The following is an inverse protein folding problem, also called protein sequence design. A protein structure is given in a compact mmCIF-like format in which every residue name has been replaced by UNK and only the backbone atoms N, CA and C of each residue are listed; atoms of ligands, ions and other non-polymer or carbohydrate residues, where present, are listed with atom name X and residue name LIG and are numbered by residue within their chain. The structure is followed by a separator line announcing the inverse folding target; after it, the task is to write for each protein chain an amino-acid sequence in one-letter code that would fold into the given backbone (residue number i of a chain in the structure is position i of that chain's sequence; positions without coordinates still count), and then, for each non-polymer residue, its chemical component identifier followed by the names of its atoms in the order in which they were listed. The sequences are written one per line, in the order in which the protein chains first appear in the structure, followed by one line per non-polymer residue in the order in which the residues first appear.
data_IF_634470974668
#
_entry.id   IF_634470974668
#
_cell.length_a   1.000
_cell.length_b   1.000
_cell.length_c   1.000
_cell.angle_alpha   90.00
_cell.angle_beta   90.00
_cell.angle_gamma   90.00
#
_symmetry.space_group_name_H-M   'P 1'
#
loop_
_entity.id
_entity.type
_entity.pdbx_description
1 polymer ?
#
# COMPACT_ATOMS: atom_id res chain seq x y z
N UNK A 1 12.05 2.97 3.22
CA UNK A 1 11.28 2.29 3.53
C UNK A 1 10.08 2.39 2.74
N UNK A 2 8.60 1.46 2.90
CA UNK A 2 7.35 1.87 1.61
C UNK A 2 6.44 1.63 3.08
N UNK A 3 4.89 2.22 2.64
CA UNK A 3 3.81 2.18 3.40
C UNK A 3 2.77 2.08 2.59
N UNK A 4 2.08 0.59 2.60
CA UNK A 4 0.93 0.96 1.72
C UNK A 4 -0.21 1.09 2.15
N UNK A 5 -1.37 1.35 1.52
CA UNK A 5 -2.98 1.26 2.50
C UNK A 5 -3.80 1.18 0.90
N UNK A 6 -4.50 -0.07 1.27
CA UNK A 6 -5.86 -0.05 0.18
C UNK A 6 -7.61 0.21 1.30
N UNK A 7 -7.93 0.80 -0.01
CA UNK A 7 -9.22 1.60 0.48
C UNK A 7 -10.65 1.00 -0.21
N UNK A 8 -10.63 0.02 0.56
CA UNK A 8 -11.82 -0.59 -0.02
C UNK A 8 -13.28 -0.70 0.11
N UNK A 9 -13.82 0.18 -1.04
CA UNK A 9 -15.65 0.58 -0.98
C UNK A 9 -16.27 -0.72 -0.04
N UNK A 10 -17.18 -0.11 0.98
CA UNK A 10 -17.76 -1.86 1.50
C UNK A 10 -18.66 -2.87 0.17
N UNK A 11 -19.11 -1.84 -1.11
CA UNK A 11 -19.98 -2.47 -1.68
C UNK A 11 -19.18 -3.52 -2.87
N UNK A 12 -18.26 -3.01 -2.51
CA UNK A 12 -16.77 -3.39 -3.71
C UNK A 12 -15.83 -4.68 -2.69
N UNK A 13 -16.35 -5.11 -1.59
CA UNK A 13 -15.43 -5.78 -0.35
C UNK A 13 -15.94 -7.20 -0.72
N UNK A 14 -16.77 -7.73 -1.00
CA UNK A 14 -17.21 -9.12 -1.03
C UNK A 14 -17.04 -9.33 -2.78
N UNK A 15 -16.89 -8.69 -3.98
CA UNK A 15 -16.50 -8.83 -4.78
C UNK A 15 -14.71 -9.00 -5.00
N UNK A 16 -14.22 -8.32 -4.81
CA UNK A 16 -12.82 -8.58 -4.41
C UNK A 16 -12.38 -9.78 -3.35
N UNK A 17 -12.90 -9.79 -2.27
CA UNK A 17 -12.25 -11.26 -1.63
C UNK A 17 -12.69 -12.57 -2.68
N UNK A 18 -14.07 -12.27 -3.06
CA UNK A 18 -14.46 -13.57 -4.26
C UNK A 18 -13.19 -13.76 -5.17
N UNK A 19 -13.04 -12.57 -5.32
CA UNK A 19 -11.85 -12.62 -7.25
C UNK A 19 -10.54 -13.01 -6.48
N UNK A 20 -10.08 -12.32 -5.52
CA UNK A 20 -8.46 -12.98 -4.72
C UNK A 20 -8.87 -14.78 -4.61
N UNK A 21 -9.84 -14.89 -3.74
CA UNK A 21 -10.23 -16.29 -3.60
C UNK A 21 -9.96 -17.22 -4.76
N UNK A 22 -10.70 -16.71 -5.94
CA UNK A 22 -11.13 -17.56 -7.26
C UNK A 22 -9.75 -17.61 -7.96
N UNK A 23 -9.02 -16.61 -7.97
CA UNK A 23 -7.60 -16.47 -8.33
C UNK A 23 -6.40 -17.14 -7.72
N UNK A 24 -7.23 -18.05 -6.65
CA UNK A 24 -5.86 -19.07 -6.12
C UNK A 24 -6.34 -20.42 -6.54
N UNK A 25 -7.53 -20.45 -7.30
CA UNK A 25 -7.94 -21.61 -8.10
C UNK A 25 -7.59 -21.55 -9.41
N UNK A 26 -6.17 -21.96 -9.92
CA UNK A 26 -5.26 -21.34 -10.89
C UNK A 26 -6.40 -21.92 -12.47
N UNK A 27 -6.74 -23.43 -12.61
CA UNK A 27 -7.23 -23.80 -13.13
C UNK A 27 -8.78 -23.52 -13.83
N UNK A 28 -9.57 -23.53 -13.00
CA UNK A 28 -11.48 -23.31 -12.94
C UNK A 28 -11.54 -21.95 -12.28
N UNK A 29 -10.90 -20.95 -11.53
CA UNK A 29 -11.27 -19.68 -11.45
C UNK A 29 -12.53 -19.78 -10.62
N UNK A 30 -13.00 -20.77 -9.88
CA UNK A 30 -13.85 -20.88 -8.63
C UNK A 30 -13.59 -21.63 -7.22
N UNK A 31 -13.30 -20.36 -6.14
CA UNK A 31 -12.77 -21.28 -5.24
C UNK A 31 -13.85 -21.27 -4.14
N UNK A 32 -14.17 -22.65 -3.76
CA UNK A 32 -14.30 -23.69 -2.63
C UNK A 32 -13.87 -23.52 -1.74
N UNK A 33 -14.75 -23.28 -0.30
CA UNK A 33 -14.28 -22.98 1.06
C UNK A 33 -13.87 -24.46 1.61
N UNK A 34 -14.28 -25.40 0.68
CA UNK A 34 -14.07 -26.75 1.18
C UNK A 34 -13.75 -27.73 -0.03
N UNK A 35 -12.65 -28.67 -0.22
CA UNK A 35 -12.20 -29.51 -1.23
C UNK A 35 -13.27 -30.21 -1.34
N UNK A 36 -14.02 -30.67 -0.98
CA UNK A 36 -15.31 -31.33 -1.30
C UNK A 36 -16.29 -31.07 -2.04
N UNK A 37 -16.51 -29.18 -1.45
CA UNK A 37 -17.06 -28.35 -2.55
C UNK A 37 -16.73 -28.06 -4.09
N UNK A 38 -15.46 -28.82 -4.03
CA UNK A 38 -14.98 -27.92 -5.50
C UNK A 38 -15.69 -29.16 -6.61
N UNK A 39 -16.67 -28.71 -7.66
CA UNK A 39 -17.27 -29.38 -8.20
C UNK A 39 -16.02 -30.03 -9.46
N UNK A 40 -14.85 -30.29 -9.49
CA UNK A 40 -14.15 -30.64 -10.14
C UNK A 40 -12.84 -31.11 -9.06
N UNK A 41 -12.25 -32.55 -8.53
CA UNK A 41 -11.54 -33.28 -8.46
C UNK A 41 -10.45 -32.05 -7.62
N UNK A 42 -9.72 -30.87 -7.16
CA UNK A 42 -9.15 -30.17 -6.81
C UNK A 42 -8.02 -30.28 -6.44
N UNK A 43 -6.84 -30.91 -7.11
CA UNK A 43 -5.90 -31.47 -6.79
C UNK A 43 -4.98 -30.48 -6.03
N UNK A 44 -5.17 -29.42 -6.33
CA UNK A 44 -4.02 -28.14 -5.96
C UNK A 44 -4.83 -27.52 -5.04
N UNK A 45 -6.03 -27.89 -4.16
CA UNK A 45 -6.81 -27.29 -3.51
C UNK A 45 -6.00 -26.62 -1.92
N UNK A 46 -5.66 -27.98 -1.04
CA UNK A 46 -4.92 -27.72 -0.14
C UNK A 46 -3.49 -26.92 -0.48
N UNK A 47 -2.65 -27.40 -1.60
CA UNK A 47 -1.80 -26.19 -2.03
C UNK A 47 -1.82 -24.63 -2.15
N UNK A 48 -2.98 -24.55 -2.57
CA UNK A 48 -3.16 -23.10 -2.94
C UNK A 48 -3.97 -22.39 -1.68
N UNK A 49 -4.24 -22.87 -1.13
CA UNK A 49 -4.80 -22.38 0.66
C UNK A 49 -3.47 -22.43 1.43
N UNK A 50 -3.06 -21.32 0.47
CA UNK A 50 -1.63 -20.44 1.32
C UNK A 50 -1.73 -19.43 1.40
N UNK A 51 -1.14 -18.95 2.57
CA UNK A 51 -0.51 -17.14 2.18
C UNK A 51 0.64 -16.92 1.24
N UNK A 52 -0.30 -15.93 1.00
CA UNK A 52 0.62 -15.05 -0.45
C UNK A 52 1.17 -13.66 0.42
N UNK A 53 2.87 -13.99 0.62
CA UNK A 53 4.08 -12.97 1.19
C UNK A 53 4.80 -13.02 -0.05
N UNK A 54 5.04 -11.69 0.04
CA UNK A 54 6.04 -11.46 -1.64
C UNK A 54 7.45 -11.73 -1.33
N UNK A 55 7.93 -11.78 -0.21
CA UNK A 55 9.34 -12.41 0.34
C UNK A 55 9.13 -14.33 0.18
N UNK A 56 8.36 -14.01 0.29
CA UNK A 56 8.26 -16.22 0.10
C UNK A 56 7.37 -16.33 -0.83
N UNK A 57 6.84 -15.60 -2.02
CA UNK A 57 6.46 -16.22 -3.51
C UNK A 57 7.07 -17.22 -3.88
N UNK A 58 8.67 -17.37 -3.87
CA UNK A 58 9.31 -17.88 -4.79
C UNK A 58 9.83 -19.54 -4.11
N UNK A 59 9.12 -19.79 -2.51
CA UNK A 59 9.32 -21.35 -1.79
C UNK A 59 8.49 -22.39 -2.27
N UNK A 60 7.22 -22.13 -3.45
CA UNK A 60 6.38 -22.77 -4.01
C UNK A 60 5.70 -22.17 -5.13
N UNK A 61 5.35 -23.36 -5.68
CA UNK A 61 4.51 -23.40 -7.56
C UNK A 61 3.09 -22.60 -6.96
N UNK A 62 2.23 -23.13 -6.05
CA UNK A 62 0.90 -22.44 -5.59
C UNK A 62 1.47 -21.16 -5.19
N UNK A 63 2.07 -20.24 -4.42
CA UNK A 63 2.58 -19.05 -3.71
C UNK A 63 2.62 -18.11 -5.20
N UNK A 64 3.82 -18.74 -5.93
CA UNK A 64 4.29 -18.27 -7.08
C UNK A 64 2.89 -17.93 -8.33
N UNK A 65 2.32 -18.89 -8.62
CA UNK A 65 1.17 -18.85 -9.65
C UNK A 65 0.21 -17.66 -8.93
N UNK A 66 -0.05 -17.88 -7.87
CA UNK A 66 -1.45 -16.90 -7.03
C UNK A 66 -0.70 -15.82 -6.98
N UNK A 67 0.35 -15.39 -6.76
CA UNK A 67 1.38 -13.81 -6.47
C UNK A 67 0.93 -13.52 -8.08
N UNK A 68 1.30 -14.18 -9.15
CA UNK A 68 0.78 -13.75 -10.52
C UNK A 68 -0.52 -13.41 -10.95
N UNK A 69 -1.40 -14.13 -10.55
CA UNK A 69 -2.61 -13.57 -10.66
C UNK A 69 -3.40 -12.57 -9.88
N UNK A 70 -2.66 -12.22 -8.99
CA UNK A 70 -2.90 -11.16 -8.15
C UNK A 70 -2.53 -10.02 -8.53
N UNK A 71 -1.29 -10.02 -8.77
CA UNK A 71 -0.73 -8.98 -9.68
C UNK A 71 -1.67 -8.57 -11.28
N UNK A 72 -1.97 -9.64 -11.79
CA UNK A 72 -2.92 -9.61 -13.12
C UNK A 72 -4.07 -8.50 -12.93
N UNK A 73 -4.86 -9.32 -11.68
CA UNK A 73 -6.27 -8.18 -11.31
C UNK A 73 -5.68 -7.11 -11.00
N UNK A 74 -4.70 -6.97 -10.03
CA UNK A 74 -4.30 -5.54 -9.29
C UNK A 74 -4.01 -4.65 -10.99
N UNK A 75 -3.04 -4.84 -11.95
CA UNK A 75 -2.79 -4.19 -12.76
C UNK A 75 -4.23 -4.12 -13.92
N UNK A 76 -5.33 -4.96 -14.09
CA UNK A 76 -5.84 -5.03 -15.16
C UNK A 76 -7.00 -4.75 -14.59
N UNK A 77 -7.14 -4.79 -13.31
CA UNK A 77 -8.55 -4.40 -12.83
C UNK A 77 -8.75 -3.31 -11.77
N UNK A 78 -8.62 -3.88 -10.68
CA UNK A 78 -8.57 -3.62 -9.38
C UNK A 78 -9.10 -2.49 -9.32
N UNK A 79 -7.58 -1.84 -9.68
CA UNK A 79 -7.38 -0.07 -9.31
C UNK A 79 -7.82 0.76 -10.59
N UNK A 80 -9.06 0.25 -11.65
CA UNK A 80 -8.96 0.74 -12.63
C UNK A 80 -10.13 1.77 -12.94
N UNK A 81 -10.39 2.92 -13.23
CA UNK A 81 -10.85 4.31 -13.17
C UNK A 81 -12.07 4.26 -13.30
N UNK A 82 -12.87 3.20 -14.04
CA UNK A 82 -14.20 2.95 -14.53
C UNK A 82 -14.72 2.04 -13.49
N UNK A 83 -14.19 1.17 -12.69
CA UNK A 83 -14.61 0.27 -11.92
C UNK A 83 -14.20 0.85 -10.92
N UNK A 84 -13.39 1.39 -9.81
CA UNK A 84 -12.74 1.63 -8.82
C UNK A 84 -13.26 0.55 -7.40
N UNK A 85 -12.82 -0.63 -7.83
CA UNK A 85 -12.94 -2.03 -6.72
C UNK A 85 -12.40 -1.23 -5.60
N UNK A 86 -11.46 -0.81 -5.44
CA UNK A 86 -10.53 -0.39 -4.49
C UNK A 86 -9.38 0.71 -5.34
N UNK A 87 -9.05 1.54 -4.02
CA UNK A 87 -7.65 2.70 -4.55
C UNK A 87 -6.66 2.01 -3.48
N UNK A 88 -5.64 2.31 -4.36
CA UNK A 88 -4.44 1.86 -3.50
C UNK A 88 -3.54 3.43 -2.86
N UNK A 89 -2.56 3.54 -2.21
CA UNK A 89 -2.30 4.26 -2.11
C UNK A 89 -0.53 3.78 -1.40
N UNK A 90 0.66 4.21 -1.56
CA UNK A 90 1.89 3.97 -1.60
C UNK A 90 2.80 4.77 -1.24
N UNK A 91 3.35 5.29 -0.31
CA UNK A 91 4.47 6.07 0.48
C UNK A 91 5.98 5.59 0.61
N UNK A 92 6.70 5.82 -0.54
CA UNK A 92 8.15 5.28 -0.26
C UNK A 92 9.05 6.50 0.32
N UNK A 93 9.57 6.09 1.76
CA UNK A 93 9.95 6.92 2.43
C UNK A 93 11.58 6.64 2.59
N UNK A 94 12.31 7.91 2.18
CA UNK A 94 14.01 7.78 1.81
C UNK A 94 14.54 7.83 3.10
N UNK A 95 14.54 7.38 3.73
CA UNK A 95 15.62 7.38 5.06
C UNK A 95 16.79 7.97 5.38
N UNK A 96 17.60 7.97 4.48
CA UNK A 96 18.88 8.49 4.11
C UNK A 96 18.97 10.50 4.17
N UNK A 97 17.37 10.37 4.15
CA UNK A 97 17.45 12.30 3.97
C UNK A 97 16.09 12.46 5.07
N UNK A 98 16.12 11.66 6.02
CA UNK A 98 15.27 11.96 6.86
C UNK A 98 16.24 12.26 8.17
N UNK A 99 15.91 13.59 8.72
CA UNK A 99 16.06 13.52 10.40
C UNK A 99 15.81 12.90 11.65
N UNK A 100 16.55 11.69 11.83
CA UNK A 100 16.09 10.91 12.94
C UNK A 100 16.00 11.40 14.34
N UNK A 101 16.36 12.18 14.54
CA UNK A 101 16.85 13.19 16.02
C UNK A 101 15.14 13.58 16.19
N UNK A 102 14.41 13.92 15.44
CA UNK A 102 12.99 14.55 15.41
C UNK A 102 12.13 13.69 15.47
N UNK A 103 12.06 12.50 16.06
CA UNK A 103 11.34 11.13 16.47
C UNK A 103 11.40 10.90 17.20
N UNK A 104 12.20 11.56 18.51
CA UNK A 104 12.13 11.07 19.99
C UNK A 104 13.51 9.91 19.76
N UNK A 105 14.25 9.12 21.05
CA UNK A 105 15.07 8.56 21.29
C UNK A 105 14.43 7.60 21.54
N UNK A 106 13.45 7.00 21.71
CA UNK A 106 13.07 5.82 21.89
C UNK A 106 12.14 5.51 20.86
N UNK A 107 12.19 4.19 20.57
CA UNK A 107 11.49 3.58 19.53
C UNK A 107 11.29 4.88 18.30
N UNK A 108 11.87 5.66 17.65
CA UNK A 108 12.70 6.08 16.95
C UNK A 108 11.34 5.53 15.78
N UNK A 109 12.15 4.35 15.66
CA UNK A 109 11.75 3.82 14.20
C UNK A 109 10.05 3.87 13.92
N UNK A 110 9.68 3.02 14.91
CA UNK A 110 7.88 3.39 15.36
C UNK A 110 7.35 4.55 15.32
N UNK A 111 7.91 5.33 15.71
CA UNK A 111 7.58 6.67 15.59
C UNK A 111 7.50 7.56 14.72
N UNK A 112 8.55 7.12 13.68
CA UNK A 112 8.85 7.94 12.01
C UNK A 112 7.30 6.69 11.63
N UNK A 113 6.97 5.24 11.36
CA UNK A 113 6.57 4.30 11.20
C UNK A 113 4.81 5.48 11.47
N UNK A 114 4.31 5.29 12.64
CA UNK A 114 2.98 5.88 13.01
C UNK A 114 3.04 7.17 12.42
N UNK A 115 3.92 8.19 12.22
CA UNK A 115 3.88 9.10 11.70
C UNK A 115 3.53 9.51 10.35
N UNK A 116 3.99 8.61 9.54
CA UNK A 116 4.09 8.15 8.00
C UNK A 116 2.59 7.50 7.20
N UNK A 117 2.33 6.70 8.65
CA UNK A 117 0.92 6.11 8.60
C UNK A 117 -0.07 6.93 8.54
N UNK A 118 0.17 7.93 8.81
CA UNK A 118 -0.76 9.25 8.72
C UNK A 118 -1.10 9.75 7.89
N UNK A 119 -0.09 10.04 7.27
CA UNK A 119 0.44 10.78 6.05
C UNK A 119 -0.40 9.92 4.84
N UNK A 120 -0.03 8.56 4.96
CA UNK A 120 -0.87 7.45 3.76
C UNK A 120 -2.33 7.53 4.04
N UNK A 121 -2.61 7.65 5.50
CA UNK A 121 -4.28 7.92 5.15
C UNK A 121 -4.64 9.13 4.84
N UNK A 122 -4.34 10.30 5.14
CA UNK A 122 -4.96 11.72 4.91
C UNK A 122 -4.39 12.21 3.23
N UNK A 123 -3.02 11.15 2.94
CA UNK A 123 -3.34 11.62 1.50
C UNK A 123 -3.82 10.73 0.66
N UNK A 124 -4.02 9.33 0.80
CA UNK A 124 -4.82 9.12 -0.12
C UNK A 124 -6.78 8.99 -0.04
N UNK A 125 -7.09 9.57 1.23
CA UNK A 125 -8.06 10.07 1.45
C UNK A 125 -9.05 11.22 0.91
N UNK A 126 -8.06 12.06 0.50
CA UNK A 126 -7.96 13.44 0.39
C UNK A 126 -7.67 13.47 -1.24
N UNK A 127 -6.96 12.48 -1.78
CA UNK A 127 -6.35 12.36 -3.14
C UNK A 127 -7.75 11.77 -3.72
N UNK A 128 -7.98 10.57 -3.42
CA UNK A 128 -9.17 9.59 -4.07
C UNK A 128 -10.65 9.86 -4.28
N UNK A 129 -10.72 10.69 -2.73
CA UNK A 129 -12.13 11.19 -2.40
C UNK A 129 -12.76 12.19 -2.43
N UNK A 130 -11.57 12.74 -2.88
CA UNK A 130 -11.74 14.41 -2.76
C UNK A 130 -13.46 15.25 -3.36
N UNK A 131 -14.10 14.33 -4.32
CA UNK A 131 -15.10 14.84 -5.02
C UNK A 131 -16.30 14.81 -3.84
N UNK A 132 -16.19 13.51 -2.68
CA UNK A 132 -17.08 13.49 -2.00
C UNK A 132 -17.00 14.42 -0.49
N UNK A 133 -18.47 14.69 -0.58
CA UNK A 133 -18.43 15.92 0.59
C UNK A 133 -18.40 14.85 1.96
N UNK A 134 -18.47 13.77 1.91
CA UNK A 134 -18.73 12.79 3.12
C UNK A 134 -18.08 11.62 3.13
N UNK A 135 -17.30 11.09 3.87
CA UNK A 135 -16.11 9.61 3.86
C UNK A 135 -16.71 8.92 5.27
N UNK A 136 -16.79 7.81 4.73
CA UNK A 136 -16.94 6.99 6.09
C UNK A 136 -16.09 5.94 6.34
N UNK A 137 -15.64 5.59 6.62
CA UNK A 137 -14.43 4.46 6.79
C UNK A 137 -15.04 3.11 8.73
N UNK A 138 -15.41 2.37 8.01
CA UNK A 138 -15.98 1.45 8.91
C UNK A 138 -15.37 0.47 9.74
N UNK A 139 -13.95 0.47 9.52
CA UNK A 139 -12.81 -0.33 10.00
C UNK A 139 -11.54 -0.18 9.55
N UNK A 140 -10.36 -0.79 9.97
CA UNK A 140 -8.94 -0.31 9.73
C UNK A 140 -8.56 -1.58 10.27
N UNK A 141 -7.48 -2.23 9.15
CA UNK A 141 -6.86 -3.70 9.03
C UNK A 141 -5.62 -3.28 8.96
N UNK A 142 -4.87 -4.07 10.19
CA UNK A 142 -3.26 -3.78 9.76
C UNK A 142 -2.73 -5.41 10.17
N UNK A 143 -1.78 -5.66 9.66
CA UNK A 143 -0.86 -7.03 9.72
C UNK A 143 -0.63 -7.13 11.33
N UNK A 144 -0.22 -8.17 12.11
CA UNK A 144 0.65 -8.41 13.05
C UNK A 144 1.85 -7.71 13.13
N UNK A 145 2.05 -7.10 13.82
CA UNK A 145 3.87 -6.51 14.60
C UNK A 145 3.91 -5.50 15.04
N UNK A 146 5.44 -5.29 15.27
CA UNK A 146 5.89 -4.42 16.11
C UNK A 146 5.00 -3.50 16.42
N UNK A 147 4.22 -2.90 15.52
CA UNK A 147 3.41 -1.31 15.69
C UNK A 147 2.42 -1.83 16.63
N UNK A 148 2.03 -2.74 16.31
CA UNK A 148 0.93 -3.44 17.57
C UNK A 148 1.16 -2.78 19.27
N UNK A 149 2.34 -3.26 19.82
CA UNK A 149 2.97 -2.87 20.56
C UNK A 149 3.44 -1.54 21.20
N UNK A 150 2.84 -0.49 20.21
CA UNK A 150 3.75 1.18 20.27
C UNK A 150 2.04 1.61 20.86
N UNK A 151 2.58 2.19 21.83
CA UNK A 151 1.63 3.41 23.28
C UNK A 151 0.52 3.74 22.21
N UNK A 152 1.22 4.44 20.74
CA UNK A 152 0.15 5.00 20.26
C UNK A 152 -0.36 4.49 18.93
N UNK A 153 0.52 3.48 18.06
CA UNK A 153 -0.21 3.56 17.26
C UNK A 153 -1.50 2.81 16.70
N UNK A 154 -2.18 1.92 17.65
CA UNK A 154 -3.09 0.96 17.52
C UNK A 154 -4.32 2.15 17.28
N UNK A 155 -4.41 3.73 17.84
CA UNK A 155 -6.01 4.54 18.08
C UNK A 155 -5.49 5.78 17.19
N UNK A 156 -3.72 6.15 17.99
CA UNK A 156 -3.56 7.72 17.46
C UNK A 156 -3.63 7.98 15.87
N UNK A 157 -3.51 7.20 15.29
CA UNK A 157 -3.41 7.12 13.90
C UNK A 157 -5.13 8.06 13.23
N UNK A 158 -6.20 7.27 13.59
CA UNK A 158 -7.61 7.35 13.19
C UNK A 158 -7.67 8.57 13.85
N UNK A 159 -7.28 8.79 15.54
CA UNK A 159 -8.15 10.05 15.67
C UNK A 159 -7.09 11.45 15.09
N UNK A 160 -6.21 11.51 15.30
CA UNK A 160 -5.53 12.41 14.19
C UNK A 160 -5.99 12.63 12.86
N UNK A 161 -6.71 11.50 12.05
CA UNK A 161 -6.69 11.92 10.38
C UNK A 161 -8.26 12.21 10.56
N UNK A 162 -9.41 11.98 11.37
CA UNK A 162 -10.32 12.15 11.25
C UNK A 162 -10.53 13.59 11.85
N UNK A 163 -9.59 13.85 12.79
CA UNK A 163 -9.87 15.71 13.56
C UNK A 163 -9.24 16.45 12.13
N UNK A 164 -8.53 15.79 11.23
CA UNK A 164 -7.65 17.02 10.20
C UNK A 164 -8.33 16.76 9.02
N UNK A 165 -9.73 16.28 8.90
CA UNK A 165 -10.26 15.64 7.32
C UNK A 165 -11.78 16.17 7.81
N UNK A 166 -12.49 17.25 7.91
CA UNK A 166 -13.67 17.96 8.31
C UNK A 166 -15.23 17.18 7.76
N UNK A 167 -14.54 16.35 6.17
CA UNK A 167 -15.79 14.96 5.99
C UNK A 167 -15.39 13.96 6.08
N UNK A 168 -14.63 13.56 6.96
CA UNK A 168 -14.63 11.94 7.20
C UNK A 168 -15.10 11.49 8.78
N UNK A 169 -15.40 10.39 8.84
CA UNK A 169 -16.11 9.77 9.73
C UNK A 169 -15.17 8.18 10.07
N UNK A 170 -14.44 8.08 11.26
CA UNK A 170 -13.88 6.61 11.24
C UNK A 170 -14.49 6.39 12.30
N UNK A 171 -15.88 5.30 12.25
CA UNK A 171 -16.23 4.11 13.11
C UNK A 171 -15.57 2.99 13.95
N UNK A 172 -14.12 3.39 13.91
CA UNK A 172 -13.61 2.30 14.83
C UNK A 172 -12.60 3.28 15.41
N UNK A 173 -12.08 2.47 17.08
CA UNK A 173 -11.42 3.71 17.96
C UNK A 173 -10.21 3.16 17.80
N UNK A 174 -9.89 1.89 16.97
CA UNK A 174 -8.48 1.13 17.14
C UNK A 174 -8.05 0.62 15.62
N UNK A 175 -7.11 0.39 15.09
CA UNK A 175 -6.68 -0.66 14.32
C UNK A 175 -6.66 -1.51 14.47
N UNK A 176 -7.62 -2.44 13.67
CA UNK A 176 -7.27 -3.71 13.83
C UNK A 176 -5.97 -4.93 13.53
N UNK A 177 -5.33 -5.40 14.01
CA UNK A 177 -4.27 -6.18 14.13
C UNK A 177 -4.82 -7.49 13.86
N UNK A 178 -4.69 -8.16 12.90
CA UNK A 178 -4.78 -9.25 12.15
C UNK A 178 -3.69 -10.07 11.73
N UNK A 179 -3.20 -11.69 11.95
CA UNK A 179 -2.71 -12.13 11.01
C UNK A 179 -2.56 -12.59 9.43
N UNK A 180 -1.97 -12.25 9.28
CA UNK A 180 -1.64 -11.75 7.13
C UNK A 180 -1.98 -13.80 6.54
N UNK A 181 -1.65 -14.16 7.78
CA UNK A 181 -2.11 -16.02 7.01
C UNK A 181 -3.54 -15.99 7.61
N UNK A 182 -4.60 -15.87 6.74
CA UNK A 182 -5.79 -16.90 7.09
C UNK A 182 -6.22 -17.35 7.17
N UNK A 183 -5.95 -18.47 7.27
CA UNK A 183 -5.72 -19.81 7.91
C UNK A 183 -5.68 -19.76 9.52
N UNK A 184 -4.63 -18.95 10.12
CA UNK A 184 -4.36 -18.60 11.28
C UNK A 184 -5.82 -17.49 12.05
N UNK A 185 -5.31 -16.48 11.41
CA UNK A 185 -6.35 -15.17 11.77
C UNK A 185 -7.61 -15.83 11.31
N UNK A 186 -8.20 -16.54 11.28
CA UNK A 186 -9.74 -16.81 10.63
C UNK A 186 -10.23 -15.84 10.00
N UNK A 187 -9.92 -14.67 9.29
CA UNK A 187 -10.78 -13.32 8.74
C UNK A 187 -10.44 -13.31 7.99
N UNK A 188 -11.04 -12.87 7.29
CA UNK A 188 -11.09 -12.95 5.08
C UNK A 188 -10.49 -11.51 5.15
N UNK A 189 -10.15 -10.58 5.66
CA UNK A 189 -9.32 -9.30 5.92
C UNK A 189 -8.15 -9.36 5.87
N UNK A 190 -7.57 -10.88 5.69
CA UNK A 190 -6.10 -11.36 5.76
C UNK A 190 -5.90 -11.49 4.34
N UNK A 191 -7.05 -11.61 3.68
CA UNK A 191 -6.53 -12.13 2.01
C UNK A 191 -6.29 -10.36 1.09
N UNK A 192 -6.94 -9.67 2.15
CA UNK A 192 -6.12 -7.56 1.75
C UNK A 192 -4.85 -7.56 2.17
N UNK A 193 -4.54 -8.18 3.31
CA UNK A 193 -3.18 -7.96 3.81
C UNK A 193 -1.93 -8.54 3.05
N UNK A 194 -2.04 -9.96 2.85
CA UNK A 194 -1.66 -10.70 2.01
C UNK A 194 -1.62 -9.93 0.11
N UNK A 195 -2.35 -9.19 -0.36
CA UNK A 195 -2.68 -8.36 -1.16
C UNK A 195 -2.01 -7.27 -1.72
N UNK A 196 -2.21 -6.43 0.00
CA UNK A 196 -1.46 -5.28 -0.16
C UNK A 196 0.07 -5.45 -0.20
N UNK A 197 0.80 -6.40 0.66
CA UNK A 197 2.05 -7.23 0.65
C UNK A 197 2.53 -7.36 -0.47
N UNK A 198 1.85 -8.12 -1.22
CA UNK A 198 2.35 -8.52 -2.93
C UNK A 198 2.54 -7.14 -3.40
N UNK A 199 1.64 -6.17 -3.60
CA UNK A 199 1.95 -4.97 -4.52
C UNK A 199 3.21 -4.55 -3.50
N UNK A 200 3.22 -4.19 -2.41
CA UNK A 200 4.44 -3.35 -1.78
C UNK A 200 5.94 -3.92 -2.29
N UNK A 201 5.67 -5.60 -2.24
CA UNK A 201 6.44 -6.17 -2.44
C UNK A 201 7.27 -5.88 -3.92
N UNK A 202 6.62 -5.96 -5.15
CA UNK A 202 6.46 -5.87 -6.06
C UNK A 202 6.85 -4.65 -6.50
N UNK A 203 6.13 -3.46 -6.22
CA UNK A 203 6.56 -2.06 -5.90
C UNK A 203 7.92 -1.60 -5.97
N UNK A 204 8.35 -2.06 -4.58
CA UNK A 204 10.00 -2.36 -4.23
C UNK A 204 10.86 -3.08 -5.03
N UNK A 205 10.47 -4.32 -4.90
CA UNK A 205 11.55 -5.14 -5.82
C UNK A 205 11.80 -4.73 -7.67
N UNK A 206 10.81 -3.64 -8.03
CA UNK A 206 10.58 -3.28 -9.44
C UNK A 206 11.40 -1.90 -9.74
N UNK A 207 10.91 -1.25 -8.51
CA UNK A 207 12.32 -0.04 -8.02
C UNK A 207 13.51 0.14 -8.04
N UNK A 208 13.81 -1.01 -7.17
CA UNK A 208 14.87 -0.96 -6.91
C UNK A 208 16.10 -2.48 -7.35
N UNK A 209 14.95 -3.48 -8.50
CA UNK A 209 15.85 -4.34 -8.90
C UNK A 209 16.85 -5.24 -7.42
N UNK A 210 15.86 -5.44 -6.31
CA UNK A 210 16.54 -5.76 -5.41
C UNK A 210 16.30 -7.68 -5.20
N UNK A 211 15.75 -7.99 -6.54
CA UNK A 211 16.01 -9.71 -6.26
C UNK A 211 16.42 -9.97 -7.46
N UNK A 212 17.02 -11.30 -7.19
CA UNK A 212 17.94 -12.11 -7.82
C UNK A 212 17.39 -13.45 -8.57
N UNK A 213 15.94 -13.94 -7.54
CA UNK A 213 15.16 -15.01 -7.72
C UNK A 213 14.36 -14.72 -8.53
N UNK A 214 14.14 -15.47 -9.71
CA UNK A 214 13.38 -15.78 -11.10
C UNK A 214 12.21 -15.71 -10.72
N UNK A 215 11.42 -16.27 -9.58
CA UNK A 215 9.71 -15.85 -9.59
C UNK A 215 9.65 -14.56 -9.52
N UNK A 216 10.79 -14.19 -8.69
CA UNK A 216 10.30 -12.81 -8.12
C UNK A 216 10.40 -11.84 -9.25
N UNK A 217 11.42 -12.32 -9.94
CA UNK A 217 11.27 -11.32 -11.42
C UNK A 217 10.44 -11.16 -12.53
N UNK A 218 9.74 -12.71 -12.80
CA UNK A 218 8.65 -12.71 -13.34
C UNK A 218 7.14 -11.87 -12.58
N UNK A 219 7.06 -11.99 -11.87
CA UNK A 219 5.97 -11.24 -11.06
C UNK A 219 6.06 -9.13 -11.18
N UNK A 220 7.37 -8.91 -10.62
CA UNK A 220 8.22 -7.38 -10.84
C UNK A 220 7.73 -7.29 -12.52
N UNK A 221 8.39 -8.08 -13.27
CA UNK A 221 7.83 -8.02 -14.88
C UNK A 221 6.43 -7.53 -15.30
N UNK A 222 5.83 -8.32 -14.61
CA UNK A 222 4.10 -8.54 -15.22
C UNK A 222 3.67 -7.32 -14.54
N UNK A 223 4.54 -6.37 -13.39
CA UNK A 223 4.03 -5.37 -12.68
C UNK A 223 4.58 -3.69 -13.45
N UNK A 224 5.60 -4.22 -13.99
CA UNK A 224 6.33 -3.07 -14.49
C UNK A 224 5.66 -2.15 -15.52
N UNK A 225 4.81 -2.88 -16.42
CA UNK A 225 4.38 -2.05 -16.81
C UNK A 225 3.57 -0.68 -16.16
N UNK A 226 2.58 -1.72 -15.52
CA UNK A 226 1.64 -0.56 -14.41
C UNK A 226 2.27 0.38 -14.08
N UNK A 227 3.39 -0.04 -12.94
CA UNK A 227 4.85 1.07 -12.43
C UNK A 227 5.06 1.85 -13.18
N UNK A 228 5.27 1.85 -14.44
CA UNK A 228 6.40 3.14 -15.07
C UNK A 228 4.84 4.00 -15.60
N UNK A 229 3.70 3.66 -15.44
CA UNK A 229 2.58 4.23 -16.27
C UNK A 229 2.43 5.35 -14.99
N UNK A 230 2.93 4.76 -13.35
CA UNK A 230 2.40 5.27 -12.19
C UNK A 230 3.53 6.67 -11.85
N UNK A 231 4.56 6.54 -12.27
CA UNK A 231 5.53 6.53 -12.34
C UNK A 231 6.10 7.76 -12.55
N UNK A 232 5.51 7.71 -14.42
CA UNK A 232 5.72 9.05 -15.37
C UNK A 232 4.58 9.97 -15.18
N UNK A 233 5.04 11.03 -14.15
CA UNK A 233 4.23 12.28 -13.60
C UNK A 233 5.29 13.45 -13.33
N UNK A 234 4.80 14.39 -14.37
CA UNK A 234 5.76 15.41 -14.21
C UNK A 234 4.59 16.63 -14.00
N UNK A 235 5.47 18.43 -14.07
CA UNK A 235 4.71 19.35 -14.36
C UNK A 235 5.33 20.11 -15.66
N UNK A 236 5.12 20.73 -16.24
CA UNK A 236 5.26 21.43 -17.27
C UNK A 236 5.72 23.06 -16.67
N UNK A 237 6.08 23.81 -17.76
CA UNK A 237 6.57 24.99 -17.41
C UNK A 237 5.23 25.90 -17.07
N UNK A 238 4.18 26.11 -17.50
CA UNK A 238 3.17 26.59 -17.61
C UNK A 238 2.10 26.03 -15.77
N UNK A 239 3.06 25.26 -15.09
CA UNK A 239 2.68 24.17 -14.52
C UNK A 239 1.19 23.42 -14.41
N UNK A 240 0.87 22.61 -15.70
CA UNK A 240 0.14 21.72 -15.80
C UNK A 240 0.89 20.15 -15.84
N UNK A 241 -0.58 19.53 -15.05
CA UNK A 241 -0.11 17.79 -14.55
C UNK A 241 0.91 17.51 -16.25
N UNK A 242 1.88 16.52 -16.34
CA UNK A 242 1.94 15.68 -17.48
C UNK A 242 2.51 14.88 -17.03
N UNK A 243 2.22 13.56 -18.20
CA UNK A 243 2.60 11.90 -18.16
C UNK A 243 1.67 11.15 -18.26
N UNK A 244 2.03 9.96 -18.58
CA UNK A 244 1.21 9.12 -18.85
C UNK A 244 0.08 8.60 -17.34
N UNK A 245 0.75 8.43 -16.73
CA UNK A 245 -0.48 8.75 -15.04
C UNK A 245 -1.94 9.53 -15.36
N UNK A 246 -1.59 10.67 -15.70
CA UNK A 246 -2.78 11.40 -15.80
C UNK A 246 -3.81 10.84 -16.84
N UNK A 247 -3.00 10.52 -17.76
CA UNK A 247 -4.16 9.95 -19.11
C UNK A 247 -4.51 7.99 -18.62
N UNK A 248 -3.62 7.65 -17.55
CA UNK A 248 -4.15 6.41 -17.58
C UNK A 248 -5.22 6.14 -16.35
N UNK A 249 -5.91 4.53 -16.93
CA UNK A 249 -6.92 4.05 -16.10
C UNK A 249 -6.73 4.14 -14.64
N UNK A 250 -5.89 4.64 -13.68
CA UNK A 250 -5.06 4.44 -12.54
C UNK A 250 -5.35 5.85 -12.01
N UNK A 251 -5.42 7.16 -12.74
CA UNK A 251 -5.55 8.59 -12.17
C UNK A 251 -6.96 8.63 -11.31
N UNK A 252 -5.92 8.72 -9.90
CA UNK A 252 -7.26 8.78 -8.69
C UNK A 252 -7.79 7.60 -7.99
N UNK A 253 -7.00 6.47 -8.88
CA UNK A 253 -6.84 4.92 -8.05
C UNK A 253 -6.39 4.50 -7.31
N UNK A 254 -4.93 5.09 -7.97
CA UNK A 254 -3.53 4.35 -7.35
C UNK A 254 -2.56 5.86 -7.66
N UNK A 255 -2.05 5.57 -6.72
CA UNK A 255 -1.16 6.70 -6.25
C UNK A 255 0.38 6.13 -5.56
N UNK A 256 1.77 6.59 -6.18
CA UNK A 256 3.06 5.95 -5.68
C UNK A 256 3.44 7.07 -5.41
N UNK A 257 4.12 7.68 -4.22
CA UNK A 257 4.43 8.64 -3.66
C UNK A 257 5.88 8.39 -3.30
N UNK A 258 7.04 9.42 -3.05
CA UNK A 258 8.11 9.17 -2.06
C UNK A 258 8.23 10.34 -1.43
N UNK A 259 9.26 10.22 -0.23
CA UNK A 259 9.52 11.64 0.49
C UNK A 259 10.63 10.98 1.25
N UNK A 260 11.60 11.81 1.95
CA UNK A 260 11.69 13.19 1.26
C UNK A 260 12.54 13.15 0.31
N UNK A 261 12.50 14.29 -0.83
CA UNK A 261 12.74 14.58 -1.97
C UNK A 261 14.71 14.83 -1.39
N UNK A 262 14.71 16.21 -0.91
CA UNK A 262 15.97 16.43 -0.57
C UNK A 262 16.19 15.76 0.91
N UNK A 263 17.40 16.54 1.48
CA UNK A 263 17.31 15.91 3.17
C UNK A 263 17.25 16.89 3.86
N UNK A 264 16.18 16.31 4.81
CA UNK A 264 15.57 17.71 5.09
C UNK A 264 16.11 18.47 6.78
N UNK A 265 15.73 19.59 6.57
CA UNK A 265 16.46 20.20 7.52
C UNK A 265 15.40 20.41 8.55
N UNK A 266 16.07 21.03 10.21
CA UNK A 266 15.30 20.92 10.88
C UNK A 266 14.42 21.40 11.15
N UNK A 267 13.89 22.26 10.83
CA UNK A 267 13.00 23.36 10.53
C UNK A 267 11.96 22.89 9.70
N UNK A 268 12.26 21.60 8.51
CA UNK A 268 11.51 20.82 7.47
C UNK A 268 10.70 19.90 8.31
N UNK A 269 11.27 19.14 8.86
CA UNK A 269 11.01 18.23 9.79
C UNK A 269 9.91 18.99 10.80
N UNK A 270 9.95 19.83 11.50
CA UNK A 270 8.84 20.34 12.40
C UNK A 270 7.96 21.13 11.30
N UNK A 271 8.03 21.67 10.22
CA UNK A 271 6.83 22.46 9.32
C UNK A 271 6.09 20.86 8.09
N UNK A 272 6.70 20.30 7.70
CA UNK A 272 6.13 19.10 7.28
C UNK A 272 5.72 18.23 7.80
N UNK A 273 6.28 18.29 9.63
CA UNK A 273 6.01 16.69 10.25
C UNK A 273 5.66 16.90 11.44
N UNK A 274 5.08 18.36 11.80
CA UNK A 274 4.15 19.04 12.96
C UNK A 274 3.64 18.12 13.47
N UNK A 275 3.78 17.87 15.26
CA UNK A 275 3.48 16.91 15.81
C UNK A 275 1.83 16.22 15.44
N UNK A 276 1.03 17.06 14.99
CA UNK A 276 -0.35 16.78 14.64
C UNK A 276 -0.87 16.23 13.18
N UNK A 277 0.26 16.35 12.34
CA UNK A 277 0.27 15.66 11.36
C UNK A 277 -0.31 16.96 10.30
N UNK A 278 -0.61 17.82 10.16
CA UNK A 278 -0.77 18.74 9.45
C UNK A 278 0.24 19.68 8.51
N UNK A 279 0.27 19.29 7.42
CA UNK A 279 0.73 20.45 6.21
C UNK A 279 0.09 21.63 6.11
N UNK A 280 0.51 22.46 7.02
CA UNK A 280 0.73 24.59 6.80
C UNK A 280 0.08 25.32 5.79
N UNK A 281 -0.75 25.63 5.54
CA UNK A 281 -0.94 26.37 4.40
C UNK A 281 -0.30 27.81 4.30
N UNK A 282 0.79 27.86 3.33
CA UNK A 282 1.13 28.88 2.59
C UNK A 282 2.22 29.95 3.39
N UNK A 283 3.12 30.04 3.58
CA UNK A 283 4.42 30.52 3.14
C UNK A 283 5.34 30.58 2.40
N UNK A 284 5.81 31.39 1.93
CA UNK A 284 6.26 31.50 0.35
C UNK A 284 7.35 30.71 0.41
N UNK A 285 7.97 29.75 0.67
CA UNK A 285 9.24 28.87 0.62
C UNK A 285 9.50 28.02 1.07
N UNK A 286 8.15 27.27 0.91
CA UNK A 286 8.32 25.36 1.17
C UNK A 286 8.77 24.95 0.08
N UNK A 287 9.83 23.90 -0.25
CA UNK A 287 10.26 23.22 -0.93
C UNK A 287 9.55 21.87 -1.06
N UNK A 288 8.44 21.92 -2.12
CA UNK A 288 7.82 20.55 -2.09
C UNK A 288 8.59 19.00 -1.86
N UNK A 289 9.00 18.71 -1.11
CA UNK A 289 9.66 17.50 -0.54
C UNK A 289 8.91 16.08 -1.06
N UNK A 290 7.90 16.14 -1.56
CA UNK A 290 7.17 14.95 -2.12
C UNK A 290 7.70 14.97 -3.48
N UNK A 291 7.71 13.71 -4.19
CA UNK A 291 7.99 13.33 -5.68
C UNK A 291 7.63 12.27 -6.08
N UNK A 292 6.88 11.54 -7.08
CA UNK A 292 5.94 10.95 -7.65
C UNK A 292 6.74 10.03 -8.85
N UNK A 293 7.92 11.04 -9.12
CA UNK A 293 8.49 10.18 -10.68
C UNK A 293 9.91 9.26 -9.62
N UNK A 294 10.76 8.31 -10.40
CA UNK A 294 11.44 7.49 -10.10
C UNK A 294 11.62 6.96 -10.90
N UNK A 295 13.21 6.70 -11.05
CA UNK A 295 13.89 5.51 -12.22
C UNK A 295 13.73 3.96 -11.65
N UNK A 296 13.45 3.28 -12.29
CA UNK A 296 13.03 1.85 -12.40
C UNK A 296 14.05 1.14 -12.49
N UNK A 297 14.56 0.80 -11.62
CA UNK A 297 15.99 -0.30 -11.90
C UNK A 297 16.92 0.61 -11.20
N UNK A 298 16.86 1.38 -9.85
CA UNK A 298 17.84 1.89 -9.02
C UNK A 298 18.61 1.40 -7.58
N UNK A 299 20.11 0.98 -7.95
CA UNK A 299 20.41 -0.04 -7.05
C UNK A 299 20.63 0.35 -5.97
N UNK A 300 20.70 1.50 -5.72
CA UNK A 300 21.12 2.58 -4.44
C UNK A 300 20.30 3.47 -3.28
N UNK A 301 19.64 2.22 -2.38
CA UNK A 301 18.94 3.13 -1.01
C UNK A 301 19.05 2.06 0.15
N UNK A 302 19.36 2.45 1.21
CA UNK A 302 19.32 1.67 2.43
C UNK A 302 17.88 1.37 2.86
N UNK A 303 17.75 0.56 2.73
CA UNK A 303 16.50 -0.43 3.54
C UNK A 303 16.04 -0.65 5.03
N UNK A 304 14.74 -0.81 5.48
CA UNK A 304 14.33 -1.11 6.84
C UNK A 304 14.06 -2.57 6.92
N UNK A 305 14.66 -3.27 5.87
CA UNK A 305 14.43 -5.03 5.94
C UNK A 305 14.98 -5.80 6.43
N UNK A 306 15.79 -5.22 7.58
CA UNK A 306 16.83 -5.80 9.09
C UNK A 306 15.63 -5.53 10.02
N UNK A 307 14.50 -4.92 9.77
CA UNK A 307 13.58 -4.07 10.92
C UNK A 307 12.07 -5.07 11.10
N UNK A 308 11.59 -5.38 9.47
CA UNK A 308 10.65 -6.20 9.55
C UNK A 308 10.77 -7.95 8.92
#
# INVERSE_FOLDING_TARGET
MYLGALFIPTDYKTEVLNKLNDLRCVENHHWNNSESDCPEGCRYHKENNTEIHFKEIHRSSARYMVAKNWISFFSKEACQKHRKMLYCNIIGINLSNISYREFGSVKTELNIYNRFYRTLLMSGLNYFFKEYSNIVINSIFHDRGSQEYHEFFPWQPIQQTESKIDRLSIYCDEIKFIDSDHRESKSEESHFIQFIDLILGATFSTIHNSSSNQRKKDVCDLFKPTLRKLLDRGKNTDGQMIGDYYKSNYYRTYQISFFPKNKMTYEEVITYLNLEGSIQKKEKSHVDNFYYSRIIGSQKQQTLEKWF
#
